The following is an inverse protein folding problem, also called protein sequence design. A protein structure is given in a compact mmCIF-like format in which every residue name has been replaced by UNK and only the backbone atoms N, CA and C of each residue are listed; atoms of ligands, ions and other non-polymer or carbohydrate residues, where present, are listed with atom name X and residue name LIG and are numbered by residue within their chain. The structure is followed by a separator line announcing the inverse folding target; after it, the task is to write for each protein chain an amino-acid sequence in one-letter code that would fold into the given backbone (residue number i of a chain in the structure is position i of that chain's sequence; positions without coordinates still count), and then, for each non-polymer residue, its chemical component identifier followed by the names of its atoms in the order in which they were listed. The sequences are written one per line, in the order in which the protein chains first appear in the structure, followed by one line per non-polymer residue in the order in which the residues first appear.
data_IF_650986958907
#
_entry.id   IF_650986958907
#
_cell.length_a   1.000
_cell.length_b   1.000
_cell.length_c   1.000
_cell.angle_alpha   90.00
_cell.angle_beta   90.00
_cell.angle_gamma   90.00
#
_symmetry.space_group_name_H-M   'P 1'
#
loop_
_entity.id
_entity.type
_entity.pdbx_description
1 polymer ?
#
# COMPACT_ATOMS: atom_id res chain seq x y z
N UNK A 1 -11.38 3.94 -17.02
CA UNK A 1 -10.43 5.39 -17.51
C UNK A 1 -8.89 4.18 -16.22
N UNK A 2 -7.90 3.50 -16.62
CA UNK A 2 -7.38 2.46 -16.35
C UNK A 2 -6.56 3.04 -15.26
N UNK A 3 -6.69 3.37 -14.31
CA UNK A 3 -5.87 4.02 -12.87
C UNK A 3 -4.80 3.76 -13.34
N UNK A 4 -3.47 5.20 -13.48
CA UNK A 4 -1.90 5.01 -13.46
C UNK A 4 -1.40 4.43 -12.34
N UNK A 5 -1.92 4.77 -11.40
CA UNK A 5 -1.25 4.37 -9.77
C UNK A 5 -1.34 2.81 -9.51
N UNK A 6 -2.36 2.19 -9.91
CA UNK A 6 -2.38 0.26 -10.33
C UNK A 6 -1.44 0.17 -11.35
N UNK A 7 -0.89 0.22 -12.43
CA UNK A 7 -0.53 0.06 -13.76
C UNK A 7 1.32 0.44 -12.74
N UNK A 8 1.58 1.23 -12.34
CA UNK A 8 2.69 1.14 -11.81
C UNK A 8 3.27 0.44 -11.16
N UNK A 9 1.86 0.54 -9.78
CA UNK A 9 2.24 -0.33 -8.80
C UNK A 9 2.07 -2.02 -9.46
N UNK A 10 1.91 -2.14 -10.07
CA UNK A 10 1.76 -3.76 -10.84
C UNK A 10 2.92 -3.90 -11.56
N UNK A 11 3.49 -3.01 -12.30
CA UNK A 11 4.75 -2.70 -13.33
C UNK A 11 5.95 -3.22 -12.18
N UNK A 12 6.10 -2.79 -11.11
CA UNK A 12 7.37 -3.14 -10.36
C UNK A 12 6.75 -4.17 -9.48
N UNK A 13 5.51 -4.91 -9.16
CA UNK A 13 5.35 -6.30 -8.05
C UNK A 13 6.21 -6.83 -8.80
N UNK A 14 5.42 -7.05 -10.41
CA UNK A 14 6.02 -8.23 -11.50
C UNK A 14 7.84 -8.69 -11.84
N UNK A 15 7.85 -7.30 -11.01
CA UNK A 15 9.75 -7.67 -10.97
C UNK A 15 10.20 -8.27 -9.41
N UNK A 16 9.78 -8.09 -8.83
CA UNK A 16 9.75 -9.20 -7.61
C UNK A 16 9.84 -10.20 -7.40
N UNK A 17 10.99 -11.39 -7.29
CA UNK A 17 10.87 -12.27 -7.59
C UNK A 17 10.29 -13.22 -6.07
N UNK A 18 10.10 -12.52 -4.98
CA UNK A 18 9.81 -13.19 -4.11
C UNK A 18 8.07 -13.07 -3.67
N UNK A 19 7.53 -13.76 -2.82
CA UNK A 19 5.97 -13.43 -2.53
C UNK A 19 5.64 -12.06 -1.92
N UNK A 20 4.90 -11.55 -2.56
CA UNK A 20 4.44 -10.53 -1.92
C UNK A 20 2.57 -10.39 -1.94
N UNK A 21 2.21 -9.70 -0.19
CA UNK A 21 0.93 -9.79 0.21
C UNK A 21 0.73 -8.57 0.66
N UNK A 22 0.16 -7.73 -0.12
CA UNK A 22 -1.00 -6.52 -0.14
C UNK A 22 -2.00 -6.41 0.70
N UNK A 23 -2.07 -5.50 1.99
CA UNK A 23 -3.27 -5.46 2.40
C UNK A 23 -3.48 -4.07 2.85
N UNK A 24 -4.46 -3.53 3.09
CA UNK A 24 -5.25 -2.53 3.39
C UNK A 24 -5.14 -2.28 5.32
N UNK A 25 -4.79 -1.13 5.64
CA UNK A 25 -4.92 -0.85 7.43
C UNK A 25 -6.41 -0.54 8.06
N UNK A 26 -7.17 -0.54 6.77
CA UNK A 26 -8.68 -0.74 6.99
C UNK A 26 -9.38 -1.32 5.67
N UNK A 27 -9.61 -2.88 5.96
CA UNK A 27 -9.68 -3.67 5.00
C UNK A 27 -11.18 -3.73 4.44
N UNK A 28 -12.44 -2.49 4.98
CA UNK A 28 -13.55 -2.25 4.54
C UNK A 28 -13.69 -1.21 3.41
N UNK A 29 -15.29 -1.03 3.03
CA UNK A 29 -15.23 -0.09 2.14
C UNK A 29 -16.26 0.60 3.07
N UNK A 30 -15.64 2.49 3.85
CA UNK A 30 -16.79 2.83 4.67
C UNK A 30 -17.49 3.52 3.70
N UNK A 31 -18.47 3.73 4.18
CA UNK A 31 -19.30 5.17 3.32
C UNK A 31 -20.30 5.60 4.37
N UNK A 32 -21.05 6.39 3.40
CA UNK A 32 -21.49 7.75 4.42
C UNK A 32 -23.10 6.65 4.83
N UNK A 33 -23.72 7.48 5.65
CA UNK A 33 -25.12 6.73 5.77
C UNK A 33 -26.23 6.80 4.86
N UNK A 34 -25.96 8.29 4.12
CA UNK A 34 -27.00 8.09 3.07
C UNK A 34 -26.92 7.58 1.71
N UNK A 35 -25.57 7.01 1.55
CA UNK A 35 -25.24 6.76 0.36
C UNK A 35 -24.13 5.86 0.11
N UNK A 36 -24.84 4.71 0.27
CA UNK A 36 -23.53 3.19 0.40
C UNK A 36 -22.67 3.14 -0.91
N UNK A 37 -22.85 3.92 -2.11
CA UNK A 37 -21.56 3.93 -3.10
C UNK A 37 -20.94 5.02 -2.77
N UNK A 38 -20.62 5.76 -1.73
CA UNK A 38 -19.45 6.68 -1.69
C UNK A 38 -18.40 5.86 -0.92
N UNK A 39 -17.33 6.38 -0.81
CA UNK A 39 -15.76 5.78 -0.23
C UNK A 39 -15.61 6.89 0.73
N UNK A 40 -15.83 7.25 1.69
CA UNK A 40 -15.36 8.21 2.49
C UNK A 40 -13.90 8.02 3.52
N UNK A 41 -13.12 8.59 4.07
CA UNK A 41 -12.45 8.18 4.78
C UNK A 41 -12.89 7.73 5.65
N UNK A 42 -12.01 5.80 6.31
CA UNK A 42 -12.16 5.56 7.64
C UNK A 42 -11.74 6.32 8.92
N UNK A 43 -12.69 6.40 9.68
CA UNK A 43 -12.30 6.99 11.08
C UNK A 43 -10.99 6.27 11.93
N UNK A 44 -10.22 6.69 12.47
CA UNK A 44 -9.25 6.17 13.14
C UNK A 44 -9.63 4.95 14.63
N UNK A 45 -11.01 5.10 15.04
CA UNK A 45 -11.60 4.20 15.53
C UNK A 45 -11.96 2.79 15.02
N UNK A 46 -12.72 3.33 13.49
CA UNK A 46 -12.52 1.87 12.69
C UNK A 46 -11.82 1.33 12.24
N UNK A 47 -9.78 1.81 12.04
CA UNK A 47 -8.51 1.39 11.51
C UNK A 47 -8.72 0.60 12.66
N UNK A 48 -8.90 0.93 14.51
CA UNK A 48 -8.31 0.31 15.66
C UNK A 48 -9.28 -0.90 15.32
N UNK A 49 -10.77 -0.75 15.01
CA UNK A 49 -11.44 -1.93 15.15
C UNK A 49 -10.89 -3.34 14.38
N UNK A 50 -9.92 -2.51 13.51
CA UNK A 50 -9.64 -3.63 11.99
C UNK A 50 -8.29 -4.27 12.63
N UNK A 51 -8.17 -3.78 13.27
CA UNK A 51 -6.32 -3.98 13.57
C UNK A 51 -6.40 -5.49 14.00
N UNK A 52 -7.18 -6.19 14.92
CA UNK A 52 -6.56 -7.59 14.76
C UNK A 52 -6.66 -8.51 13.38
N UNK A 53 -7.20 -7.23 12.33
CA UNK A 53 -6.62 -8.43 10.80
C UNK A 53 -5.17 -8.44 10.68
N UNK A 54 -4.61 -7.26 10.88
CA UNK A 54 -3.08 -7.06 10.67
C UNK A 54 -2.20 -8.11 11.52
N UNK A 55 -2.64 -7.82 12.73
CA UNK A 55 -1.68 -8.63 13.95
C UNK A 55 -1.67 -10.32 13.54
N UNK A 56 -2.72 -10.61 13.20
CA UNK A 56 -2.94 -12.03 12.76
C UNK A 56 -2.21 -12.28 11.26
N UNK A 57 -2.76 -11.53 10.42
CA UNK A 57 -1.38 -11.48 9.31
C UNK A 57 -0.24 -11.43 9.35
N UNK A 58 0.32 -10.76 9.90
CA UNK A 58 1.87 -10.39 10.57
C UNK A 58 2.10 -12.00 11.33
N UNK A 59 1.51 -12.36 12.32
CA UNK A 59 1.96 -13.48 12.85
C UNK A 59 1.90 -14.77 11.97
N UNK A 60 0.66 -14.78 10.81
CA UNK A 60 1.02 -15.95 10.26
C UNK A 60 1.49 -16.52 9.22
N UNK A 61 1.53 -15.06 8.48
CA UNK A 61 2.97 -15.08 7.63
C UNK A 61 4.31 -15.27 7.01
N UNK A 62 4.83 -14.85 8.48
CA UNK A 62 6.10 -14.77 8.35
C UNK A 62 7.05 -13.92 7.57
N UNK A 63 6.36 -12.65 8.02
CA UNK A 63 6.68 -11.82 7.26
C UNK A 63 8.27 -11.28 7.47
N UNK A 64 9.03 -11.29 6.56
CA UNK A 64 10.27 -10.77 6.79
C UNK A 64 10.22 -9.14 6.55
N UNK A 65 9.61 -8.77 5.59
CA UNK A 65 9.45 -7.03 5.63
C UNK A 65 8.17 -6.73 5.50
N UNK A 66 7.74 -5.57 6.73
CA UNK A 66 6.60 -4.61 6.18
C UNK A 66 7.02 -3.72 5.94
N UNK A 67 6.03 -3.44 4.81
CA UNK A 67 6.42 -1.45 4.09
C UNK A 67 4.80 -1.22 4.29
N UNK A 68 5.17 -0.09 5.14
CA UNK A 68 3.75 0.73 5.47
C UNK A 68 3.91 1.91 4.35
N UNK A 69 2.84 2.01 3.41
CA UNK A 69 2.73 3.02 1.99
C UNK A 69 1.68 3.79 2.15
N UNK A 70 2.14 4.93 2.27
CA UNK A 70 1.19 6.06 2.99
C UNK A 70 1.35 6.63 4.68
N UNK A 71 0.97 7.37 5.24
CA UNK A 71 0.94 8.36 6.60
C UNK A 71 0.26 7.49 7.20
N UNK A 72 -1.00 6.86 6.62
CA UNK A 72 -2.32 6.35 7.63
C UNK A 72 -1.73 4.99 7.90
N UNK A 73 -0.73 4.34 6.74
CA UNK A 73 -0.16 2.83 7.28
C UNK A 73 0.57 3.15 8.22
N UNK A 74 1.48 4.12 8.05
CA UNK A 74 3.18 4.50 8.72
C UNK A 74 2.50 4.42 10.09
N UNK A 75 1.20 4.82 10.39
CA UNK A 75 1.04 5.20 11.97
C UNK A 75 0.42 4.36 12.47
N UNK A 76 -0.41 3.27 11.32
CA UNK A 76 -1.05 2.29 12.40
C UNK A 76 -0.23 1.14 13.00
N UNK A 77 0.74 1.35 11.52
CA UNK A 77 2.38 -0.27 12.22
C UNK A 77 2.63 0.41 13.32
N UNK A 78 3.04 1.94 13.54
CA UNK A 78 3.62 2.60 14.63
C UNK A 78 3.07 2.04 15.77
N UNK A 79 1.59 2.63 16.15
CA UNK A 79 0.62 2.11 17.20
C UNK A 79 0.53 0.43 17.39
N UNK A 80 0.56 -0.51 16.11
CA UNK A 80 0.78 -1.48 16.17
C UNK A 80 2.35 -1.46 16.96
N UNK A 81 3.40 -1.12 17.44
CA UNK A 81 4.97 -1.68 17.65
C UNK A 81 5.04 -2.58 16.52
N UNK A 82 5.22 -2.56 15.59
CA UNK A 82 5.21 -3.41 14.05
C UNK A 82 6.12 -2.14 13.02
N UNK A 83 7.36 -2.64 13.15
CA UNK A 83 8.55 -2.24 12.65
C UNK A 83 8.50 -2.48 11.05
N UNK A 84 8.06 -1.40 10.62
CA UNK A 84 7.82 -1.03 8.87
C UNK A 84 8.49 -0.35 8.07
N UNK A 85 8.53 -0.49 6.97
CA UNK A 85 9.77 0.67 5.94
C UNK A 85 8.21 1.57 5.23
N UNK A 86 8.50 3.05 5.91
CA UNK A 86 7.94 3.76 5.54
C UNK A 86 8.07 4.08 3.99
N UNK A 87 7.08 4.24 3.24
CA UNK A 87 6.76 4.05 1.60
C UNK A 87 6.25 5.16 1.22
N UNK A 88 6.22 6.49 0.52
CA UNK A 88 5.14 7.46 -0.02
C UNK A 88 4.29 6.53 -0.37
N UNK A 89 2.93 6.81 -0.30
CA UNK A 89 1.78 6.18 -1.17
C UNK A 89 2.16 6.74 -3.11
N UNK A 90 1.57 5.99 -3.59
CA UNK A 90 1.70 5.98 -5.23
C UNK A 90 1.08 7.47 -5.71
N UNK A 91 -0.56 7.59 -5.22
CA UNK A 91 -1.06 8.40 -5.69
C UNK A 91 -0.49 9.33 -5.43
N UNK A 92 -1.01 11.08 -6.09
CA UNK A 92 -0.43 12.31 -6.02
C UNK A 92 0.94 12.68 -6.32
N UNK A 93 1.15 12.11 -6.82
CA UNK A 93 2.89 12.47 -7.14
C UNK A 93 3.75 11.42 -6.53
N UNK A 94 3.49 10.42 -5.89
CA UNK A 94 4.57 9.87 -4.64
C UNK A 94 5.27 8.51 -5.71
N UNK A 95 4.72 7.93 -6.73
CA UNK A 95 5.47 7.46 -7.43
C UNK A 95 6.62 6.96 -7.47
N UNK A 96 7.57 8.05 -8.13
CA UNK A 96 8.97 7.59 -7.69
C UNK A 96 9.06 7.75 -6.32
N UNK A 97 8.70 8.04 -5.27
CA UNK A 97 9.24 7.88 -3.95
C UNK A 97 9.05 6.29 -3.81
N UNK A 98 7.73 5.89 -3.81
CA UNK A 98 7.35 4.52 -3.95
C UNK A 98 8.01 3.60 -4.76
N UNK A 99 8.38 3.91 -5.98
CA UNK A 99 9.22 2.48 -6.58
C UNK A 99 10.98 2.96 -6.12
N UNK A 100 11.43 4.01 -5.70
CA UNK A 100 12.59 3.77 -5.19
C UNK A 100 12.73 3.36 -4.02
N UNK A 101 12.19 3.20 -3.04
CA UNK A 101 11.69 2.76 -1.27
C UNK A 101 11.38 1.17 -2.07
N UNK A 102 10.55 0.28 -3.05
CA UNK A 102 10.56 -0.74 -3.32
C UNK A 102 11.89 -1.29 -4.13
N UNK A 103 12.31 -0.62 -4.51
CA UNK A 103 13.98 -0.86 -5.70
C UNK A 103 15.09 -1.39 -4.20
N UNK A 104 14.98 -0.19 -3.61
CA UNK A 104 16.24 -0.48 -2.84
C UNK A 104 15.88 -1.82 -1.82
N UNK A 105 14.42 -2.23 -1.56
CA UNK A 105 14.53 -3.33 -0.81
C UNK A 105 14.54 -4.73 -1.24
N UNK A 106 14.24 -4.66 -2.91
CA UNK A 106 13.86 -5.80 -3.11
C UNK A 106 15.27 -6.17 -4.75
N UNK A 107 16.42 -4.97 -4.57
CA UNK A 107 17.25 -4.86 -5.74
C UNK A 107 16.93 -4.89 -7.02
N UNK A 108 15.52 -4.10 -7.05
CA UNK A 108 14.99 -3.95 -8.33
C UNK A 108 15.47 -2.86 -9.80
N UNK A 109 15.28 -3.46 -10.84
CA UNK A 109 16.17 -2.33 -11.88
C UNK A 109 15.23 -1.69 -12.08
N UNK A 110 15.32 0.10 -12.38
CA UNK A 110 14.16 0.89 -13.04
C UNK A 110 13.79 0.78 -13.84
N UNK A 111 12.51 0.54 -13.98
CA UNK A 111 11.39 -0.23 -15.45
C UNK A 111 11.59 1.53 -15.83
N UNK A 112 12.02 1.80 -16.98
CA UNK A 112 11.85 3.09 -17.94
C UNK A 112 10.73 2.80 -18.14
N UNK A 113 9.98 4.41 -17.87
CA UNK A 113 8.33 4.69 -18.18
C UNK A 113 8.02 3.98 -19.63
N UNK A 114 7.23 3.42 -19.89
CA UNK A 114 6.84 3.35 -20.95
C UNK A 114 6.00 4.79 -21.38
N UNK A 115 6.97 5.66 -22.39
CA UNK A 115 6.31 6.93 -22.87
C UNK A 115 4.90 6.58 -23.46
N UNK A 116 3.93 6.68 -23.20
CA UNK A 116 2.75 6.49 -24.10
C UNK A 116 2.41 6.73 -24.83
N UNK A 117 3.34 6.98 -26.22
CA UNK A 117 2.54 7.39 -27.10
C UNK A 117 0.98 7.76 -27.56
N UNK A 118 1.01 9.10 -27.02
CA UNK A 118 -0.55 9.36 -27.90
C UNK A 118 -0.32 9.45 -29.39
N UNK A 119 -1.13 8.45 -29.72
CA UNK A 119 -1.33 8.28 -30.89
C UNK A 119 -3.21 8.33 -30.70
#
# INVERSE_FOLDING_TARGET
MAERTAHVVQGLLRQIKTSVFMWNVFPLHPYEEADPFTNRKHTAQEREMSRFAIDWLVNRLSIDVVIAIGRDAELALAEMGITAVSARHPSYGGQRDFARVIQNIYETTQAAEPQLTLF
#
